data_IF_800128471254
#
_entry.id   IF_800128471254
#
_cell.length_a   1.000
_cell.length_b   1.000
_cell.length_c   1.000
_cell.angle_alpha   90.00
_cell.angle_beta   90.00
_cell.angle_gamma   90.00
#
_symmetry.space_group_name_H-M   'P 1'
#
loop_
_entity.id
_entity.type
_entity.pdbx_description
1 polymer ?
#
# COMPACT_ATOMS: atom_id res chain seq x y z
N UNK A 1 7.79 -6.05 30.08
CA UNK A 1 7.14 -5.59 28.98
C UNK A 1 8.10 -5.18 27.87
N UNK A 2 8.35 -6.28 27.01
CA UNK A 2 9.71 -6.55 25.87
C UNK A 2 8.64 -5.17 24.62
N UNK A 3 8.92 -4.27 24.47
CA UNK A 3 8.72 -3.09 23.46
C UNK A 3 9.08 -3.95 21.77
N UNK A 4 8.44 -4.70 21.67
CA UNK A 4 8.86 -5.85 20.17
C UNK A 4 9.10 -4.13 19.00
N UNK A 5 10.63 -3.94 18.57
CA UNK A 5 10.38 -3.31 17.68
C UNK A 5 10.05 -3.85 16.33
N UNK A 6 9.66 -3.17 15.44
CA UNK A 6 9.40 -3.86 14.10
C UNK A 6 10.75 -4.34 13.71
N UNK A 7 10.80 -5.48 12.79
CA UNK A 7 12.06 -5.80 12.27
C UNK A 7 12.76 -4.91 11.39
N UNK A 8 13.93 -4.56 11.19
CA UNK A 8 14.35 -3.73 10.00
C UNK A 8 14.07 -3.72 8.43
N UNK A 9 13.90 -5.23 8.06
CA UNK A 9 13.23 -5.38 6.93
C UNK A 9 12.30 -5.16 6.92
N UNK A 10 11.64 -5.01 8.09
CA UNK A 10 9.88 -4.57 7.49
C UNK A 10 9.74 -3.36 7.54
N UNK A 11 10.21 -2.29 8.11
CA UNK A 11 10.88 -0.90 8.43
C UNK A 11 11.19 -0.45 6.79
N UNK A 12 12.54 -0.89 6.34
CA UNK A 12 12.99 -0.85 4.76
C UNK A 12 11.65 -0.97 4.00
N UNK A 13 10.57 -2.21 3.83
CA UNK A 13 9.84 -2.57 3.28
C UNK A 13 8.24 -1.39 3.38
N UNK A 14 8.23 -1.07 4.44
CA UNK A 14 7.19 -0.10 4.94
C UNK A 14 7.70 1.19 4.30
N UNK A 15 8.95 1.57 4.08
CA UNK A 15 9.57 2.98 3.59
C UNK A 15 9.31 2.96 2.24
N UNK A 16 9.61 2.03 1.66
CA UNK A 16 9.25 1.69 -0.29
C UNK A 16 8.10 1.30 -0.29
N UNK A 17 7.12 1.12 0.52
CA UNK A 17 5.65 0.72 -0.12
C UNK A 17 5.21 2.22 0.28
N UNK A 18 5.64 2.80 1.19
CA UNK A 18 5.19 4.69 1.64
C UNK A 18 5.93 5.78 0.15
N UNK A 19 6.87 5.43 -0.34
CA UNK A 19 7.28 6.05 -1.47
C UNK A 19 6.55 5.77 -2.80
N UNK A 20 6.41 4.40 -3.08
CA UNK A 20 5.63 3.42 -4.26
C UNK A 20 4.34 4.67 -3.90
N UNK A 21 3.54 4.54 -3.06
CA UNK A 21 2.13 4.77 -2.41
C UNK A 21 1.98 6.47 -3.32
N UNK A 22 3.16 7.17 -2.85
CA UNK A 22 3.37 8.36 -3.31
C UNK A 22 2.98 8.48 -4.64
N UNK A 23 3.85 8.08 -5.66
CA UNK A 23 4.02 7.97 -6.59
C UNK A 23 2.44 7.75 -7.39
N UNK A 24 2.19 6.30 -6.90
CA UNK A 24 0.76 6.15 -7.30
C UNK A 24 -0.10 6.92 -7.63
N UNK A 25 -0.23 7.92 -5.70
CA UNK A 25 -1.28 8.92 -6.02
C UNK A 25 -0.75 9.75 -6.66
N UNK A 26 0.10 10.38 -7.04
CA UNK A 26 0.94 11.39 -8.42
C UNK A 26 0.48 11.18 -9.49
N UNK A 27 0.30 10.11 -10.20
CA UNK A 27 -0.43 9.42 -11.36
C UNK A 27 -1.50 9.36 -11.11
N UNK A 28 -2.32 8.67 -10.30
CA UNK A 28 -3.64 9.16 -10.22
C UNK A 28 -4.69 10.48 -10.15
N UNK A 29 -3.83 11.29 -9.32
CA UNK A 29 -4.24 12.33 -10.00
C UNK A 29 -3.86 13.23 -11.28
N UNK A 30 -2.63 12.65 -11.98
CA UNK A 30 -2.71 12.90 -13.24
C UNK A 30 -3.49 12.32 -14.61
N UNK A 31 -4.03 11.25 -13.78
CA UNK A 31 -4.77 10.56 -14.98
C UNK A 31 -4.12 9.45 -15.85
N UNK A 32 -2.70 9.26 -15.12
CA UNK A 32 -2.15 8.13 -15.83
C UNK A 32 -2.13 6.76 -15.16
N UNK A 33 -3.80 6.23 -15.08
CA UNK A 33 -4.38 5.13 -14.54
C UNK A 33 -4.00 3.54 -14.41
N UNK A 34 -2.80 3.59 -15.65
CA UNK A 34 -3.00 2.44 -15.51
C UNK A 34 -1.54 2.15 -15.08
N UNK A 35 -0.31 3.51 -15.06
CA UNK A 35 0.85 2.95 -14.16
C UNK A 35 0.51 3.09 -12.80
N UNK A 36 -0.74 4.30 -11.98
CA UNK A 36 -1.18 4.44 -10.93
C UNK A 36 -1.31 3.09 -10.26
N UNK A 37 -2.23 2.57 -11.47
CA UNK A 37 -2.72 0.96 -10.66
C UNK A 37 -1.89 -0.02 -10.55
N UNK A 38 -0.54 -0.17 -11.22
CA UNK A 38 0.76 -0.81 -11.04
C UNK A 38 1.21 -0.22 -9.82
N UNK A 39 1.14 0.62 -9.65
CA UNK A 39 2.26 1.34 -7.99
C UNK A 39 1.26 0.67 -6.70
N UNK A 40 -0.11 0.92 -6.96
CA UNK A 40 -1.06 0.50 -5.93
C UNK A 40 -0.83 -1.45 -5.81
N UNK A 41 -0.83 -1.69 -6.43
CA UNK A 41 -0.37 -3.00 -6.74
C UNK A 41 0.87 -3.76 -6.06
N UNK A 42 1.50 -3.04 -6.26
CA UNK A 42 2.81 -3.30 -5.12
C UNK A 42 2.91 -2.82 -3.84
N UNK A 43 2.43 -1.64 -3.73
CA UNK A 43 2.10 -0.79 -2.48
C UNK A 43 1.31 -2.28 -1.42
N UNK A 44 0.21 -2.77 -1.76
CA UNK A 44 -0.79 -3.63 -1.46
C UNK A 44 -0.40 -4.86 -0.68
N UNK A 45 0.70 -5.24 -1.85
CA UNK A 45 1.76 -6.30 -1.58
C UNK A 45 3.06 -6.17 -0.60
N UNK A 46 3.35 -5.11 -0.28
CA UNK A 46 4.61 -4.86 0.62
C UNK A 46 3.65 -4.61 2.21
N UNK A 47 2.53 -3.97 1.71
CA UNK A 47 1.98 -3.94 2.87
C UNK A 47 1.31 -5.39 3.69
N UNK A 48 1.00 -6.22 2.86
CA UNK A 48 0.54 -7.04 3.28
C UNK A 48 1.63 -8.30 4.04
N UNK A 49 3.16 -7.81 3.43
CA UNK A 49 3.83 -8.56 3.92
C UNK A 49 4.36 -7.70 5.34
N UNK A 50 4.19 -6.46 5.46
CA UNK A 50 4.43 -6.07 6.91
C UNK A 50 3.95 -6.10 7.36
N UNK A 51 2.18 -6.16 7.50
CA UNK A 51 1.11 -6.37 8.50
C UNK A 51 1.67 -8.10 8.74
N UNK A 52 2.21 -9.23 7.80
CA UNK A 52 2.15 -10.56 8.53
C UNK A 52 3.61 -10.59 9.43
N UNK A 53 4.25 -9.56 9.78
CA UNK A 53 5.69 -9.27 10.52
C UNK A 53 5.00 -8.25 11.79
N UNK A 54 4.07 -8.02 11.85
CA UNK A 54 3.98 -6.78 12.67
C UNK A 54 3.62 -7.18 13.96
N UNK A 55 3.50 -6.88 15.43
CA UNK A 55 3.32 -7.50 16.57
C UNK A 55 2.28 -6.26 17.28
N UNK A 56 2.20 -5.33 16.57
CA UNK A 56 1.44 -4.29 17.41
C UNK A 56 0.33 -4.22 16.54
N UNK A 57 -0.70 -4.35 17.34
CA UNK A 57 -2.72 -4.56 16.87
C UNK A 57 -2.63 -2.98 16.40
N UNK A 58 -2.36 -1.72 17.23
CA UNK A 58 -2.93 -0.47 15.92
C UNK A 58 -1.90 -0.41 14.84
N UNK A 59 -0.90 -0.79 15.19
CA UNK A 59 -0.23 -0.60 13.76
C UNK A 59 -0.33 -1.48 12.70
N UNK A 60 -1.20 -2.83 12.68
CA UNK A 60 -1.73 -3.79 12.17
C UNK A 60 -2.74 -2.87 11.69
N UNK A 61 -3.80 -2.74 12.67
CA UNK A 61 -4.92 -1.72 11.57
C UNK A 61 -4.56 -0.88 11.29
N UNK A 62 -3.83 0.31 11.41
CA UNK A 62 -3.89 1.17 10.45
C UNK A 62 -3.03 0.22 8.85
N UNK A 63 -2.28 -0.38 8.84
CA UNK A 63 -1.76 -0.89 7.79
C UNK A 63 -2.56 -1.61 6.97
N UNK A 64 -3.64 -2.24 7.47
CA UNK A 64 -4.80 -2.90 7.03
C UNK A 64 -5.61 -2.18 6.21
N UNK A 65 -6.00 -0.48 7.23
CA UNK A 65 -6.67 0.44 6.47
C UNK A 65 -6.57 0.78 5.08
N UNK A 66 -4.80 1.83 5.10
CA UNK A 66 -4.10 1.73 4.04
C UNK A 66 -4.16 1.05 3.32
N UNK A 67 -4.06 -0.31 3.45
CA UNK A 67 -4.15 -1.72 2.09
C UNK A 67 -5.53 -1.51 1.77
N UNK A 68 -6.51 -1.68 2.50
CA UNK A 68 -8.17 -0.95 1.88
C UNK A 68 -8.39 -0.04 0.62
N UNK A 69 -7.98 0.75 1.45
CA UNK A 69 -8.04 1.86 0.83
C UNK A 69 -7.41 1.68 -0.94
N UNK A 70 -5.73 1.32 -0.93
CA UNK A 70 -5.49 1.18 -2.00
C UNK A 70 -5.88 0.18 -2.71
N UNK A 71 -6.43 -1.07 -2.49
CA UNK A 71 -7.40 -2.10 -3.13
C UNK A 71 -8.54 -1.21 -3.71
N UNK A 72 -9.41 -0.28 -3.03
CA UNK A 72 -10.39 0.17 -3.43
C UNK A 72 -10.00 0.64 -4.63
N UNK A 73 -9.56 1.66 -4.51
CA UNK A 73 -8.34 2.10 -5.65
C UNK A 73 -8.59 1.82 -7.07
N UNK A 74 -7.67 0.29 -6.48
CA UNK A 74 -7.26 -0.59 -7.96
C UNK A 74 -8.50 -1.14 -8.67
N UNK A 75 -9.53 -1.30 -7.51
CA UNK A 75 -10.91 -1.54 -8.16
C UNK A 75 -11.88 -0.68 -9.00
N UNK A 76 -11.45 0.86 -8.35
CA UNK A 76 -11.91 1.62 -9.41
C UNK A 76 -11.44 2.04 -10.53
N UNK A 77 -9.85 2.15 -10.47
CA UNK A 77 -8.87 1.73 -11.64
C UNK A 77 -9.72 0.63 -13.01
N UNK A 78 -9.70 -0.25 -12.25
CA UNK A 78 -10.04 -1.49 -13.02
C UNK A 78 -10.81 -1.39 -13.90
N UNK A 79 -12.27 -0.87 -13.55
CA UNK A 79 -13.04 -0.23 -13.88
C UNK A 79 -13.40 0.85 -14.71
N UNK A 80 -12.67 2.11 -14.74
CA UNK A 80 -12.08 3.19 -15.75
C UNK A 80 -11.56 2.45 -16.72
N UNK A 81 -10.73 2.17 -16.79
CA UNK A 81 -9.62 1.00 -17.65
C UNK A 81 -10.40 0.14 -18.77
N UNK A 82 -11.84 -0.34 -18.21
CA UNK A 82 -12.36 -1.48 -19.03
C UNK A 82 -13.40 -0.76 -19.21
N UNK A 83 -13.44 0.70 -19.39
CA UNK A 83 -14.73 1.23 -20.46
C UNK A 83 -13.79 2.40 -21.10
N UNK A 84 -12.42 2.60 -20.90
CA UNK A 84 -11.40 3.23 -21.94
C UNK A 84 -10.73 2.70 -23.05
#
# INVERSE_FOLDING_TARGET
>A
MTTTRMPLSSKATLSAALAKARTAVQLDQAQYHDGAKAYYVEVVEMLARVITRASDEKDIKKLKDIRRAYTNRIQELNELLAYS
#
